data_IF_824529765722
#
_entry.id   IF_824529765722
#
_cell.length_a   1.000
_cell.length_b   1.000
_cell.length_c   1.000
_cell.angle_alpha   90.00
_cell.angle_beta   90.00
_cell.angle_gamma   90.00
#
_symmetry.space_group_name_H-M   'P 1'
#
loop_
_entity.id
_entity.type
_entity.pdbx_description
1 polymer ?
#
# COMPACT_ATOMS: atom_id res chain seq x y z
N UNK A 1 -35.78 12.59 1.08
CA UNK A 1 -35.09 13.36 -0.28
C UNK A 1 -33.50 13.59 0.09
N UNK A 2 -32.82 12.86 -0.43
CA UNK A 2 -30.74 12.92 0.33
C UNK A 2 -30.83 14.71 -0.39
N UNK A 3 -30.10 15.18 0.67
CA UNK A 3 -29.36 16.87 0.84
C UNK A 3 -28.08 16.06 -0.70
N UNK A 4 -28.18 16.55 -1.86
CA UNK A 4 -27.17 16.70 -2.64
C UNK A 4 -26.01 17.37 -1.59
N UNK A 5 -24.96 16.50 -1.26
CA UNK A 5 -23.93 17.15 -0.70
C UNK A 5 -23.35 18.42 -1.95
N UNK A 6 -23.00 19.17 -1.10
CA UNK A 6 -22.09 20.49 -2.10
C UNK A 6 -20.90 19.81 -2.56
N UNK A 7 -20.62 20.33 -3.60
CA UNK A 7 -18.62 20.34 -4.08
C UNK A 7 -18.03 20.01 -2.67
N UNK A 8 -18.20 21.33 -2.07
CA UNK A 8 -17.16 22.26 -0.74
C UNK A 8 -17.50 20.72 0.20
N UNK A 9 -18.70 20.72 0.06
CA UNK A 9 -18.71 19.39 1.39
C UNK A 9 -18.19 17.69 1.23
N UNK A 10 -18.37 17.40 -0.21
CA UNK A 10 -17.17 16.46 -0.76
C UNK A 10 -16.26 16.57 -0.64
N UNK A 11 -15.68 17.46 -1.27
CA UNK A 11 -14.00 18.16 -1.32
C UNK A 11 -13.44 18.07 0.37
N UNK A 12 -14.14 18.36 1.21
CA UNK A 12 -13.96 18.61 2.80
C UNK A 12 -13.93 17.01 3.09
N UNK A 13 -14.60 16.21 2.94
CA UNK A 13 -14.58 15.07 3.27
C UNK A 13 -13.55 14.23 2.23
N UNK A 14 -13.41 14.28 1.12
CA UNK A 14 -12.43 13.88 0.45
C UNK A 14 -10.97 14.04 0.73
N UNK A 15 -10.84 15.12 0.90
CA UNK A 15 -9.53 15.78 1.72
C UNK A 15 -9.52 14.83 2.96
N UNK A 16 -10.21 14.72 4.22
CA UNK A 16 -9.51 14.32 5.17
C UNK A 16 -9.55 12.49 4.84
N UNK A 17 -10.57 12.13 4.43
CA UNK A 17 -9.80 11.23 3.73
C UNK A 17 -8.69 10.33 3.35
N UNK A 18 -8.32 10.87 2.17
CA UNK A 18 -7.11 11.09 1.75
C UNK A 18 -6.06 10.90 2.76
N UNK A 19 -6.29 12.21 3.71
CA UNK A 19 -5.10 12.25 4.97
C UNK A 19 -5.18 10.71 5.70
N UNK A 20 -6.24 10.39 5.93
CA UNK A 20 -6.27 9.20 6.19
C UNK A 20 -5.54 8.24 5.48
N UNK A 21 -5.68 7.68 4.25
CA UNK A 21 -5.63 6.82 3.07
C UNK A 21 -4.00 7.39 3.14
N UNK A 22 -3.38 8.64 3.31
CA UNK A 22 -2.02 8.46 3.19
C UNK A 22 -0.90 7.77 3.64
N UNK A 23 -1.51 8.18 5.26
CA UNK A 23 -0.81 7.77 6.39
C UNK A 23 -0.61 6.19 6.79
N UNK A 24 -1.78 5.27 6.31
CA UNK A 24 -1.62 4.11 5.98
C UNK A 24 -1.41 3.61 5.05
N UNK A 25 -1.14 4.53 3.72
CA UNK A 25 -0.37 4.19 2.05
C UNK A 25 1.06 4.26 2.08
N UNK A 26 1.60 5.29 3.04
CA UNK A 26 3.17 5.46 3.37
C UNK A 26 4.24 4.65 3.20
N UNK A 27 3.69 3.80 4.66
CA UNK A 27 4.40 2.40 5.16
C UNK A 27 4.27 1.10 4.42
N UNK A 28 2.87 1.08 3.85
CA UNK A 28 2.62 -0.02 3.35
C UNK A 28 3.82 0.24 1.80
N UNK A 29 3.47 1.46 1.24
CA UNK A 29 4.34 1.58 -0.66
C UNK A 29 6.01 1.13 -0.12
N UNK A 30 6.29 1.56 1.31
CA UNK A 30 7.79 1.88 1.67
C UNK A 30 7.99 0.09 1.88
N UNK A 31 6.72 -0.68 2.56
CA UNK A 31 7.28 -2.26 2.73
C UNK A 31 7.30 -3.22 1.36
N UNK A 32 6.01 -2.66 0.75
CA UNK A 32 5.79 -3.27 -0.62
C UNK A 32 7.27 -3.40 -1.27
N UNK A 33 7.83 -2.23 -1.57
CA UNK A 33 9.04 -2.02 -2.54
C UNK A 33 10.02 -2.85 -2.03
N UNK A 34 10.55 -2.75 -0.43
CA UNK A 34 11.18 -3.33 0.27
C UNK A 34 11.28 -4.84 0.20
N UNK A 35 9.86 -4.90 0.48
CA UNK A 35 9.66 -6.83 0.29
C UNK A 35 9.61 -7.24 -1.39
N UNK A 36 9.57 -6.39 -2.10
CA UNK A 36 10.16 -6.53 -3.47
C UNK A 36 11.96 -6.82 -4.02
N UNK A 37 12.47 -6.34 -3.28
CA UNK A 37 13.98 -6.13 -3.26
C UNK A 37 14.11 -5.17 -4.36
N UNK A 38 13.15 -4.04 -4.20
CA UNK A 38 13.27 -3.05 -4.83
C UNK A 38 13.79 -1.29 -4.24
N UNK A 39 14.11 -0.90 -4.69
CA UNK A 39 14.51 0.63 -3.92
C UNK A 39 13.05 1.00 -3.37
N UNK A 40 13.56 1.78 -1.85
CA UNK A 40 12.23 1.99 -1.16
C UNK A 40 11.28 2.97 -2.35
N UNK A 41 11.95 4.25 -2.87
CA UNK A 41 11.25 5.35 -3.46
C UNK A 41 10.42 4.86 -4.43
N UNK A 42 10.73 3.11 -4.98
CA UNK A 42 9.97 2.92 -6.36
C UNK A 42 8.00 2.79 -5.55
N UNK A 43 8.23 2.44 -4.49
CA UNK A 43 6.69 1.94 -4.39
C UNK A 43 6.01 3.59 -3.71
N UNK A 44 6.87 4.43 -2.96
CA UNK A 44 6.45 6.00 -3.27
C UNK A 44 6.35 6.64 -4.55
N UNK A 45 6.37 6.15 -5.60
CA UNK A 45 6.89 6.63 -7.13
C UNK A 45 5.33 6.10 -7.22
N UNK A 46 4.90 4.98 -7.40
CA UNK A 46 3.91 4.12 -7.64
C UNK A 46 2.90 4.45 -6.90
N UNK A 47 3.20 4.71 -5.32
CA UNK A 47 1.49 5.42 -4.60
C UNK A 47 1.59 6.80 -5.08
N UNK A 48 2.10 7.72 -5.45
CA UNK A 48 1.68 8.81 -6.18
C UNK A 48 1.75 8.92 -7.51
N UNK A 49 1.97 8.01 -8.36
CA UNK A 49 1.20 7.74 -9.35
C UNK A 49 -0.09 7.20 -9.40
N UNK A 50 -0.48 6.46 -8.79
CA UNK A 50 -1.55 5.69 -8.83
C UNK A 50 -2.70 6.76 -7.98
N UNK A 51 -2.39 7.69 -7.39
CA UNK A 51 -2.90 8.34 -6.68
C UNK A 51 -3.46 9.49 -7.74
N UNK A 52 -2.56 10.06 -8.55
CA UNK A 52 -2.54 11.03 -9.73
C UNK A 52 -3.33 10.51 -10.65
N UNK A 53 -2.39 9.46 -11.48
CA UNK A 53 -2.74 9.23 -12.76
C UNK A 53 -3.94 7.86 -12.81
N UNK A 54 -4.03 6.95 -11.88
CA UNK A 54 -5.20 6.36 -11.88
C UNK A 54 -6.56 6.97 -11.54
N UNK A 55 -5.99 7.67 -10.42
CA UNK A 55 -7.34 8.33 -9.73
C UNK A 55 -7.67 9.63 -10.79
N UNK A 56 -7.27 9.85 -11.47
CA UNK A 56 -8.14 10.92 -12.97
C UNK A 56 -8.55 10.01 -13.92
N UNK A 57 -7.94 9.14 -14.40
CA UNK A 57 -8.85 8.16 -15.49
C UNK A 57 -9.74 6.91 -14.79
N UNK A 58 -9.62 6.67 -13.76
CA UNK A 58 -10.40 5.28 -13.15
C UNK A 58 -11.85 5.68 -13.40
N UNK A 59 -12.60 6.95 -12.85
CA UNK A 59 -13.90 7.10 -12.54
C UNK A 59 -14.42 5.98 -11.50
N UNK A 60 -13.35 5.52 -10.92
CA UNK A 60 -14.08 4.29 -9.53
C UNK A 60 -13.92 5.87 -8.27
N UNK A 61 -15.43 5.83 -7.67
CA UNK A 61 -14.91 6.92 -6.90
C UNK A 61 -14.44 6.63 -5.57
N UNK A 62 -14.61 5.14 -5.26
CA UNK A 62 -14.06 5.19 -3.95
C UNK A 62 -12.39 3.93 -3.89
N UNK A 63 -12.16 3.83 -4.89
CA UNK A 63 -10.77 2.99 -5.19
C UNK A 63 -9.54 3.72 -4.81
N UNK A 64 -8.60 3.63 -4.47
CA UNK A 64 -7.16 3.69 -4.51
C UNK A 64 -6.16 2.75 -5.09
N UNK A 65 -5.64 3.21 -5.56
CA UNK A 65 -4.09 2.78 -6.24
C UNK A 65 -3.06 3.02 -5.74
N UNK A 66 -1.69 2.06 -5.80
CA UNK A 66 -0.84 2.11 -5.48
C UNK A 66 0.04 0.44 -5.56
N UNK A 67 1.33 0.04 -5.35
CA UNK A 67 1.92 -0.63 -5.14
C UNK A 67 1.11 -1.43 -5.17
N UNK A 68 1.20 -3.33 -5.50
CA UNK A 68 0.30 -4.10 -5.15
C UNK A 68 0.92 -5.11 -4.12
N UNK A 69 0.58 -5.47 -3.13
CA UNK A 69 1.39 -6.44 -2.16
C UNK A 69 0.83 -7.87 -2.77
N UNK A 70 0.13 -8.42 -3.10
CA UNK A 70 -0.16 -9.36 -4.34
C UNK A 70 0.75 -9.67 -5.32
N UNK A 71 1.27 -8.67 -5.89
CA UNK A 71 2.38 -9.06 -7.05
C UNK A 71 4.10 -8.68 -6.41
N UNK A 72 4.44 -8.47 -4.92
CA UNK A 72 5.70 -8.52 -3.94
C UNK A 72 6.43 -10.00 -4.84
N UNK A 73 5.88 -11.16 -4.64
CA UNK A 73 6.55 -12.10 -4.80
C UNK A 73 6.85 -12.29 -6.36
N UNK A 74 6.00 -11.87 -7.37
CA UNK A 74 6.42 -11.94 -8.61
C UNK A 74 6.89 -10.12 -8.88
N UNK A 75 7.13 -9.53 -8.14
CA UNK A 75 8.13 -8.21 -8.76
C UNK A 75 9.43 -8.78 -8.14
N UNK A 76 9.97 -9.40 -6.72
CA UNK A 76 10.97 -10.02 -6.58
C UNK A 76 11.48 -11.13 -7.51
N UNK A 77 10.83 -11.85 -7.89
CA UNK A 77 11.50 -12.82 -8.77
C UNK A 77 11.51 -11.96 -10.39
N UNK A 78 11.02 -11.54 -10.84
CA UNK A 78 11.23 -10.84 -12.06
C UNK A 78 12.28 -9.78 -12.18
N UNK A 79 12.28 -9.16 -11.15
CA UNK A 79 13.57 -8.52 -10.53
C UNK A 79 14.94 -9.53 -10.83
N UNK A 80 14.96 -10.36 -10.14
CA UNK A 80 15.85 -11.57 -10.16
C UNK A 80 16.39 -12.05 -11.48
N UNK A 81 15.16 -12.26 -11.76
CA UNK A 81 15.19 -13.09 -13.80
C UNK A 81 16.23 -12.38 -14.44
N UNK A 82 15.71 -10.96 -14.56
CA UNK A 82 16.18 -9.79 -15.13
C UNK A 82 17.61 -9.22 -14.93
N UNK A 83 18.06 -9.84 -13.68
CA UNK A 83 18.97 -8.96 -13.45
C UNK A 83 19.77 -7.67 -13.24
N UNK A 84 18.24 -6.84 -13.31
CA UNK A 84 18.61 -5.10 -13.21
C UNK A 84 16.90 -4.94 -12.82
N UNK A 85 17.30 -3.97 -12.10
CA UNK A 85 15.86 -3.23 -11.96
C UNK A 85 15.58 -2.31 -12.97
N UNK A 86 16.29 -1.96 -13.46
CA UNK A 86 15.89 -1.25 -15.01
C UNK A 86 14.99 -1.98 -16.04
N UNK A 87 15.85 -3.12 -15.78
CA UNK A 87 15.28 -4.19 -16.83
C UNK A 87 13.90 -4.25 -16.23
N UNK A 88 13.59 -4.38 -15.33
CA UNK A 88 12.49 -4.82 -14.80
C UNK A 88 11.64 -3.90 -15.01
N UNK A 89 12.05 -2.33 -14.82
CA UNK A 89 10.74 -0.99 -14.91
C UNK A 89 10.43 -0.87 -16.35
N UNK A 90 11.59 -1.81 -17.56
CA UNK A 90 10.91 -1.79 -18.72
C UNK A 90 9.40 -2.70 -19.08
N UNK A 91 9.87 -3.88 -18.45
CA UNK A 91 8.96 -4.80 -18.40
C UNK A 91 7.50 -4.17 -17.36
N UNK A 92 7.81 -3.66 -16.61
CA UNK A 92 6.52 -2.74 -16.17
C UNK A 92 5.82 -2.10 -17.13
N UNK A 93 6.76 -1.40 -17.88
CA UNK A 93 6.33 -0.16 -18.82
C UNK A 93 5.49 -0.90 -19.79
N UNK A 94 5.91 -2.14 -20.33
CA UNK A 94 5.23 -2.88 -21.40
C UNK A 94 3.93 -3.50 -20.53
N UNK A 95 4.30 -3.86 -19.33
CA UNK A 95 2.93 -4.73 -18.61
C UNK A 95 1.76 -3.42 -18.95
N UNK A 96 1.82 -2.36 -18.37
CA UNK A 96 0.89 -0.69 -18.68
C UNK A 96 1.18 -0.83 -20.19
N UNK A 97 1.62 -0.61 -20.80
CA UNK A 97 0.85 -0.95 -22.62
C UNK A 97 0.13 -2.15 -22.57
N UNK A 98 -0.18 -2.88 -22.37
CA UNK A 98 -0.86 -4.19 -22.56
C UNK A 98 -2.01 -3.75 -21.93
N UNK A 99 -1.85 -4.16 -20.67
CA UNK A 99 -3.12 -2.97 -20.09
C UNK A 99 -3.69 -1.61 -20.59
N UNK A 100 -3.38 -1.01 -20.73
CA UNK A 100 -3.65 -0.10 -22.13
C UNK A 100 -4.54 -0.42 -23.09
N UNK A 101 -3.93 -0.97 -23.98
CA UNK A 101 -4.56 -1.93 -25.09
C UNK A 101 -5.62 -3.00 -24.83
N UNK A 102 -5.62 -3.97 -23.53
CA UNK A 102 -6.40 -4.46 -22.86
C UNK A 102 -7.91 -3.83 -22.55
N UNK A 103 -7.58 -2.49 -21.39
CA UNK A 103 -8.55 -1.79 -21.53
C UNK A 103 -9.40 -1.11 -22.50
N UNK A 104 -8.92 -0.75 -23.89
CA UNK A 104 -9.23 -0.08 -24.94
C UNK A 104 -10.23 -0.85 -25.84
N UNK A 105 -9.81 -2.29 -25.43
CA UNK A 105 -10.16 -3.75 -26.26
C UNK A 105 -11.41 -4.11 -25.77
N UNK A 106 -12.30 -3.11 -24.45
CA UNK A 106 -12.70 -3.80 -23.51
C UNK A 106 -13.09 -4.89 -22.77
N UNK A 107 -11.44 -5.92 -22.81
CA UNK A 107 -10.74 -6.59 -21.87
C UNK A 107 -11.68 -7.17 -20.49
N UNK A 108 -12.02 -5.66 -19.66
CA UNK A 108 -12.41 -5.57 -18.15
C UNK A 108 -13.58 -6.70 -18.29
N UNK A 109 -13.98 -6.98 -18.97
CA UNK A 109 -15.73 -8.30 -18.51
C UNK A 109 -15.10 -9.57 -18.07
N UNK A 110 -13.67 -9.85 -18.49
CA UNK A 110 -13.29 -10.96 -17.37
C UNK A 110 -13.27 -11.09 -16.12
N UNK A 111 -13.68 -10.08 -15.76
CA UNK A 111 -13.77 -10.13 -13.82
C UNK A 111 -15.48 -10.76 -13.82
N UNK A 112 -16.21 -10.72 -14.87
CA UNK A 112 -17.58 -11.20 -14.80
C UNK A 112 -17.16 -12.72 -14.36
N UNK A 113 -16.31 -13.31 -14.88
CA UNK A 113 -16.18 -15.17 -14.98
C UNK A 113 -15.76 -14.94 -13.65
N UNK A 114 -15.14 -14.54 -12.92
CA UNK A 114 -14.69 -14.50 -11.16
C UNK A 114 -15.91 -14.93 -10.06
N UNK A 115 -15.84 -16.13 -9.72
CA UNK A 115 -16.79 -16.47 -8.62
C UNK A 115 -16.99 -15.50 -7.61
N UNK A 116 -17.84 -15.34 -6.72
CA UNK A 116 -18.08 -14.76 -5.66
C UNK A 116 -17.28 -15.14 -4.55
N UNK A 117 -17.27 -16.31 -4.48
CA UNK A 117 -16.67 -17.13 -3.80
C UNK A 117 -15.03 -16.71 -3.28
N UNK A 118 -14.59 -16.29 -4.74
CA UNK A 118 -13.08 -16.38 -4.87
C UNK A 118 -12.93 -14.19 -3.82
N UNK A 119 -13.89 -13.30 -4.34
CA UNK A 119 -13.55 -12.35 -4.36
C UNK A 119 -13.89 -12.40 -2.47
N UNK A 120 -14.74 -12.70 -1.69
CA UNK A 120 -14.88 -13.19 -0.48
C UNK A 120 -13.32 -13.90 0.55
N UNK A 121 -13.02 -14.84 -0.40
CA UNK A 121 -12.03 -15.68 0.18
C UNK A 121 -10.63 -14.77 0.09
N UNK A 122 -10.30 -13.69 -1.03
CA UNK A 122 -9.57 -12.81 -1.06
C UNK A 122 -9.50 -11.97 0.24
N UNK A 123 -10.68 -11.14 0.75
CA UNK A 123 -10.95 -10.16 1.25
C UNK A 123 -10.68 -10.92 2.69
N UNK A 124 -10.80 -12.22 2.84
CA UNK A 124 -10.88 -12.62 4.17
C UNK A 124 -9.39 -13.16 4.20
N UNK A 125 -8.85 -13.62 3.45
CA UNK A 125 -7.41 -13.77 3.62
C UNK A 125 -6.71 -12.30 3.54
N UNK A 126 -6.48 -11.47 2.73
CA UNK A 126 -6.34 -10.10 2.83
C UNK A 126 -6.02 -9.64 4.49
N UNK A 127 -7.71 -9.75 4.81
CA UNK A 127 -8.20 -9.12 6.42
C UNK A 127 -7.14 -9.85 7.58
N UNK A 128 -7.19 -11.30 7.21
CA UNK A 128 -6.72 -12.18 8.07
C UNK A 128 -4.84 -11.67 8.68
N UNK A 129 -4.45 -11.83 7.20
CA UNK A 129 -2.88 -11.58 6.57
C UNK A 129 -2.56 -10.23 7.21
N UNK A 130 -2.85 -8.98 6.97
CA UNK A 130 -3.02 -7.71 7.77
C UNK A 130 -2.97 -8.01 9.51
N UNK A 131 -3.98 -8.43 9.97
CA UNK A 131 -4.13 -8.45 11.26
C UNK A 131 -2.62 -9.50 12.04
N UNK A 132 -2.73 -10.71 11.27
CA UNK A 132 -1.63 -11.38 11.88
C UNK A 132 -0.33 -10.84 11.60
N UNK A 133 -0.15 -9.86 10.08
CA UNK A 133 1.41 -9.34 10.30
C UNK A 133 1.40 -7.83 11.19
N UNK A 134 0.37 -7.40 11.73
CA UNK A 134 0.45 -6.44 12.91
C UNK A 134 0.76 -6.99 13.96
N UNK A 135 0.30 -8.12 14.34
CA UNK A 135 0.51 -8.59 15.79
C UNK A 135 1.84 -8.53 16.47
N UNK A 136 2.86 -8.62 15.61
CA UNK A 136 4.61 -8.53 16.15
C UNK A 136 4.68 -6.91 16.64
N UNK A 137 4.10 -6.59 16.02
CA UNK A 137 4.34 -5.14 15.80
C UNK A 137 3.83 -4.41 17.27
N UNK A 138 2.76 -4.81 17.09
CA UNK A 138 1.59 -4.77 18.43
C UNK A 138 2.85 -5.16 19.83
N UNK A 139 3.18 -5.89 19.92
CA UNK A 139 4.25 -5.97 21.05
C UNK A 139 5.54 -5.78 21.16
N UNK A 140 5.77 -5.10 19.85
CA UNK A 140 7.31 -3.83 19.65
C UNK A 140 8.20 -5.27 19.42
N UNK A 141 7.92 -6.42 19.01
CA UNK A 141 8.66 -7.57 18.18
C UNK A 141 10.18 -6.90 17.32
N UNK A 142 9.63 -5.98 16.60
CA UNK A 142 10.95 -5.02 15.29
C UNK A 142 11.47 -3.88 16.14
N UNK A 143 10.95 -3.90 17.45
CA UNK A 143 11.91 -2.48 18.39
C UNK A 143 13.26 -3.04 18.46
N UNK A 144 14.37 -2.54 17.87
CA UNK A 144 15.39 -2.82 18.06
C UNK A 144 15.50 -2.33 19.88
N UNK A 145 15.83 -3.52 20.80
CA UNK A 145 16.53 -3.10 22.22
C UNK A 145 17.94 -2.67 21.85
N UNK A 146 18.43 -2.40 20.64
CA UNK A 146 20.14 -2.53 20.73
C UNK A 146 20.13 -2.83 19.21
N UNK A 147 19.66 -3.96 18.03
CA UNK A 147 20.05 -4.47 16.91
C UNK A 147 19.26 -3.76 15.80
N UNK A 148 20.03 -2.79 15.13
CA UNK A 148 19.08 -2.97 13.58
C UNK A 148 19.08 -3.87 12.61
N UNK A 149 17.66 -4.31 12.91
CA UNK A 149 17.07 -5.29 12.10
C UNK A 149 16.35 -4.84 10.97
N UNK A 150 16.97 -4.83 9.63
CA UNK A 150 16.41 -4.64 8.37
C UNK A 150 15.30 -5.26 8.47
N UNK A 151 14.23 -3.73 7.32
CA UNK A 151 13.34 -4.58 7.01
C UNK A 151 12.77 -5.61 6.40
N UNK A 152 14.04 -6.04 5.82
CA UNK A 152 14.20 -7.04 4.82
C UNK A 152 13.85 -8.68 5.60
N UNK A 153 14.67 -8.17 6.56
CA UNK A 153 13.89 -9.44 7.40
C UNK A 153 12.96 -9.52 7.89
N UNK A 154 12.20 -8.30 8.01
CA UNK A 154 10.63 -8.45 8.81
C UNK A 154 9.44 -8.97 7.47
N UNK A 155 9.77 -8.86 6.03
CA UNK A 155 9.35 -9.56 5.18
C UNK A 155 9.63 -10.97 4.83
N UNK A 156 10.49 -11.67 5.29
CA UNK A 156 11.17 -12.68 4.50
C UNK A 156 11.02 -13.57 5.77
N UNK A 157 10.60 -13.18 6.80
CA UNK A 157 10.02 -13.99 7.87
C UNK A 157 8.93 -15.04 7.53
N UNK A 158 8.67 -15.92 7.56
CA UNK A 158 7.60 -17.15 8.10
C UNK A 158 6.72 -15.97 9.11
N UNK A 159 5.50 -15.92 9.15
CA UNK A 159 4.33 -15.42 9.88
C UNK A 159 4.60 -16.25 10.78
N UNK A 160 4.31 -17.23 10.95
CA UNK A 160 4.93 -18.67 11.66
C UNK A 160 5.96 -18.37 12.67
N UNK A 161 7.15 -18.09 12.17
CA UNK A 161 8.05 -17.87 13.26
C UNK A 161 8.24 -16.27 13.84
N UNK A 162 7.69 -15.20 13.20
CA UNK A 162 7.07 -14.07 14.41
C UNK A 162 6.29 -14.60 14.70
N UNK A 163 5.66 -15.70 14.81
CA UNK A 163 4.75 -15.64 15.84
C UNK A 163 5.25 -17.01 17.76
N UNK A 164 5.96 -17.24 16.81
CA UNK A 164 6.89 -18.11 17.98
C UNK A 164 7.40 -17.66 18.49
N UNK A 165 8.28 -16.53 17.85
CA UNK A 165 9.10 -15.89 18.59
C UNK A 165 9.13 -14.95 19.59
N UNK A 166 7.80 -14.33 19.39
CA UNK A 166 6.90 -13.55 20.22
C UNK A 166 7.20 -14.44 21.56
N UNK A 167 7.22 -15.99 21.68
CA UNK A 167 7.25 -16.27 23.13
C UNK A 167 8.61 -16.20 23.75
N UNK A 168 9.70 -15.49 23.15
CA UNK A 168 10.49 -15.64 23.28
C UNK A 168 11.55 -14.57 23.49
N UNK A 169 10.84 -13.32 22.68
CA UNK A 169 11.57 -12.02 22.94
C UNK A 169 11.18 -11.24 23.88
N UNK A 170 11.76 -10.30 24.67
CA UNK A 170 11.49 -9.07 25.21
C UNK A 170 10.59 -8.11 24.69
N UNK A 171 9.20 -8.06 25.38
CA UNK A 171 8.49 -7.18 24.84
C UNK A 171 8.91 -5.45 24.77
N UNK A 172 8.54 -4.70 24.02
CA UNK A 172 8.72 -3.44 24.38
C UNK A 172 7.14 -2.70 24.78
N UNK A 173 7.26 -2.01 26.08
CA UNK A 173 6.22 -1.72 26.65
C UNK A 173 5.36 -0.48 26.18
N UNK A 174 6.70 0.25 25.60
CA UNK A 174 5.76 1.37 25.11
C UNK A 174 5.01 1.45 24.06
N UNK A 175 5.08 0.31 22.87
CA UNK A 175 4.60 -0.23 21.76
C UNK A 175 2.94 -0.96 21.87
N UNK A 176 3.74 -1.83 23.02
CA UNK A 176 1.98 -2.53 23.95
C UNK A 176 1.05 -1.63 24.15
N UNK A 177 1.68 -0.72 25.00
CA UNK A 177 1.02 0.75 25.35
C UNK A 177 0.02 1.22 24.28
N UNK A 178 0.83 1.79 23.72
CA UNK A 178 0.29 2.48 22.69
C UNK A 178 -0.72 1.90 21.44
N UNK A 179 -0.28 0.55 21.41
CA UNK A 179 -1.00 0.08 20.64
C UNK A 179 -2.20 -0.87 21.07
N UNK A 180 -2.32 -1.07 22.15
CA UNK A 180 -3.59 -1.28 23.18
C UNK A 180 -4.49 -0.15 23.23
N UNK A 181 -3.72 0.69 23.40
CA UNK A 181 -4.61 2.41 23.54
C UNK A 181 -5.23 2.73 22.40
N UNK A 182 -4.34 2.15 21.16
CA UNK A 182 -4.95 2.99 19.84
C UNK A 182 -6.36 2.00 19.39
N UNK A 183 -6.30 0.61 19.87
CA UNK A 183 -7.12 -0.27 19.59
C UNK A 183 -8.61 0.50 20.44
N UNK A 184 -8.16 0.39 21.72
CA UNK A 184 -9.39 0.91 22.71
C UNK A 184 -9.82 2.55 22.02
N UNK A 185 -9.01 3.62 21.96
CA UNK A 185 -9.66 4.52 21.32
C UNK A 185 -10.25 4.52 20.21
N UNK A 186 -9.97 3.32 18.81
CA UNK A 186 -10.94 3.47 17.59
C UNK A 186 -12.07 2.87 18.42
N UNK A 187 -12.13 1.37 19.07
CA UNK A 187 -13.40 0.97 19.48
C UNK A 187 -14.09 2.36 20.23
N UNK A 188 -13.80 2.73 20.87
CA UNK A 188 -14.55 4.21 21.46
C UNK A 188 -14.79 5.11 20.02
N UNK A 189 -13.98 5.18 19.41
CA UNK A 189 -14.95 5.94 18.73
C UNK A 189 -15.74 5.46 17.69
N UNK A 190 -15.62 4.52 17.47
CA UNK A 190 -16.91 3.86 16.60
C UNK A 190 -18.37 3.25 17.43
N UNK A 191 -18.29 3.30 18.65
CA UNK A 191 -19.07 3.56 19.74
C UNK A 191 -20.28 4.46 19.85
N UNK A 192 -19.48 6.13 20.01
CA UNK A 192 -19.97 7.04 20.45
C UNK A 192 -20.22 7.67 19.18
N UNK A 193 -21.85 7.92 19.31
CA UNK A 193 -22.63 8.66 17.84
C UNK A 193 -21.79 10.23 17.84
N UNK A 194 -21.60 10.58 19.11
CA UNK A 194 -21.01 12.37 19.34
C UNK A 194 -19.54 12.20 18.56
N UNK A 195 -18.84 11.18 18.73
CA UNK A 195 -17.34 11.37 18.11
C UNK A 195 -17.36 11.05 16.71
N UNK A 196 -18.80 10.40 16.04
CA UNK A 196 -18.60 10.57 14.72
C UNK A 196 -19.51 11.64 14.01
N UNK A 197 -19.67 12.69 14.43
CA UNK A 197 -19.76 14.06 14.41
C UNK A 197 -18.62 15.02 13.90
N UNK A 198 -17.63 14.48 14.82
CA UNK A 198 -16.18 15.20 14.87
C UNK A 198 -15.91 15.69 13.56
N UNK A 199 -15.14 16.50 13.25
CA UNK A 199 -14.98 16.95 11.41
C UNK A 199 -13.20 16.16 11.22
N UNK A 200 -12.73 15.56 12.22
CA UNK A 200 -11.31 14.76 11.96
C UNK A 200 -11.53 13.77 12.54
N UNK A 201 -11.44 12.47 11.33
CA UNK A 201 -11.67 11.25 11.67
C UNK A 201 -11.01 10.84 12.55
N UNK A 202 -11.48 9.69 13.55
CA UNK A 202 -10.78 9.54 14.08
C UNK A 202 -9.57 8.24 14.66
N UNK A 203 -9.24 7.91 13.54
CA UNK A 203 -7.72 7.46 13.07
C UNK A 203 -6.74 8.59 13.06
N UNK A 204 -6.97 9.49 12.65
CA UNK A 204 -5.88 10.71 12.67
C UNK A 204 -5.64 11.22 14.16
N UNK A 205 -6.84 11.14 15.17
CA UNK A 205 -6.98 11.78 16.82
C UNK A 205 -5.65 10.57 17.20
N UNK A 206 -6.42 9.56 16.88
CA UNK A 206 -5.15 8.34 17.34
C UNK A 206 -3.94 8.38 16.96
N UNK A 207 -3.23 8.34 16.20
CA UNK A 207 -1.92 8.73 15.43
C UNK A 207 -1.61 10.02 16.58
N UNK A 208 -2.18 10.88 16.57
CA UNK A 208 -2.19 11.95 16.93
C UNK A 208 -1.60 12.25 18.87
N UNK A 209 -2.42 11.42 18.53
CA UNK A 209 -2.52 10.86 20.73
C UNK A 209 -1.31 10.15 20.64
N UNK A 210 -0.93 9.20 19.87
CA UNK A 210 0.29 8.17 19.79
C UNK A 210 1.65 8.40 19.94
N UNK A 211 1.96 9.41 18.90
CA UNK A 211 3.00 10.36 18.63
C UNK A 211 3.21 11.75 20.24
N UNK A 212 1.63 12.29 20.24
CA UNK A 212 2.30 12.61 21.67
C UNK A 212 2.82 12.77 23.15
N UNK A 213 2.18 11.09 23.31
CA UNK A 213 2.44 10.09 24.50
C UNK A 213 3.97 9.79 24.32
N UNK A 214 4.35 9.06 22.88
CA UNK A 214 5.56 8.71 22.70
C UNK A 214 6.66 10.07 22.83
N UNK A 215 6.19 11.27 22.40
CA UNK A 215 7.50 12.80 22.68
C UNK A 215 7.50 12.88 24.24
N UNK A 216 6.11 13.08 24.67
CA UNK A 216 6.11 14.05 25.69
C UNK A 216 6.34 13.45 27.18
N UNK A 217 5.85 11.76 27.19
CA UNK A 217 5.86 10.99 28.47
C UNK A 217 7.11 10.01 28.21
N UNK A 218 7.17 9.26 27.00
CA UNK A 218 7.69 8.07 26.84
C UNK A 218 9.23 8.13 26.66
N UNK A 219 9.64 9.09 25.66
CA UNK A 219 10.82 10.03 25.76
C UNK A 219 11.23 10.50 27.06
N UNK A 220 10.59 10.42 28.53
CA UNK A 220 11.20 10.91 29.60
C UNK A 220 11.32 9.77 30.66
N UNK A 221 10.62 8.56 30.41
CA UNK A 221 10.26 7.25 31.19
C UNK A 221 11.61 6.30 30.74
N UNK A 222 12.64 6.65 29.82
CA UNK A 222 13.60 5.76 29.38
C UNK A 222 13.18 4.88 28.53
N UNK A 223 14.37 3.75 27.64
CA UNK A 223 14.75 3.66 26.69
C UNK A 223 13.31 2.17 26.83
N UNK A 224 13.03 1.54 27.42
CA UNK A 224 12.15 0.56 27.95
C UNK A 224 10.48 1.00 27.11
N UNK A 225 10.76 2.37 27.19
CA UNK A 225 9.27 3.05 26.86
C UNK A 225 8.68 3.77 25.95
N UNK A 226 10.40 4.06 25.30
CA UNK A 226 10.35 5.31 23.93
C UNK A 226 10.60 4.77 23.11
N UNK A 227 9.88 4.42 21.63
CA UNK A 227 10.07 4.39 20.89
C UNK A 227 10.56 4.89 19.47
N UNK A 228 11.92 4.58 19.34
CA UNK A 228 12.89 4.92 18.03
C UNK A 228 12.79 4.25 17.12
N UNK A 229 13.63 4.91 15.95
CA UNK A 229 14.37 3.97 14.90
C UNK A 229 13.10 2.75 14.13
N UNK A 230 13.11 1.67 13.58
CA UNK A 230 12.40 0.78 13.65
C UNK A 230 10.72 0.52 13.85
N UNK A 231 10.72 1.22 15.10
CA UNK A 231 9.35 1.39 15.68
C UNK A 231 8.52 2.57 15.27
N UNK A 232 9.14 3.55 14.27
CA UNK A 232 8.47 4.24 13.66
C UNK A 232 8.54 4.43 11.87
N UNK A 233 7.77 5.03 11.26
CA UNK A 233 7.96 5.05 9.77
C UNK A 233 8.99 6.25 9.42
N UNK A 234 9.53 5.30 8.96
CA UNK A 234 10.87 6.57 8.60
C UNK A 234 10.92 6.10 6.90
N UNK A 235 10.32 7.99 6.59
CA UNK A 235 10.55 8.49 5.25
C UNK A 235 11.72 8.59 4.99
N UNK A 236 12.11 8.55 3.81
CA UNK A 236 13.12 8.86 3.16
C UNK A 236 13.34 10.58 3.37
N UNK A 237 14.18 10.91 3.50
CA UNK A 237 14.45 12.58 3.60
C UNK A 237 15.11 12.92 2.66
N UNK A 238 14.69 14.06 1.55
CA UNK A 238 15.71 14.64 0.57
C UNK A 238 16.41 15.94 1.32
N UNK A 239 17.50 16.36 0.83
CA UNK A 239 18.45 17.28 0.94
C UNK A 239 18.51 18.18 0.21
N UNK A 240 18.39 17.89 -0.77
CA UNK A 240 18.81 18.51 -2.49
C UNK A 240 17.71 18.15 -3.57
N UNK A 241 17.60 19.22 -4.32
CA UNK A 241 16.90 18.68 -5.88
C UNK A 241 17.45 18.12 -6.52
N UNK A 242 19.06 17.86 -6.34
CA UNK A 242 20.19 16.86 -6.87
C UNK A 242 20.11 15.80 -6.96
N UNK A 243 19.33 15.44 -5.17
CA UNK A 243 19.58 14.13 -5.21
C UNK A 243 18.28 13.18 -5.56
N UNK A 244 17.48 13.99 -6.16
CA UNK A 244 16.00 13.22 -6.38
C UNK A 244 16.56 13.12 -8.28
N UNK A 245 17.47 13.60 -9.38
CA UNK A 245 17.69 13.33 -10.15
C UNK A 245 18.46 11.86 -10.49
N UNK A 246 19.01 11.56 -9.12
CA UNK A 246 19.64 10.35 -8.61
C UNK A 246 18.91 9.49 -8.44
N UNK A 247 17.54 9.39 -7.92
CA UNK A 247 16.78 8.42 -7.40
C UNK A 247 15.38 8.03 -8.42
N UNK A 248 15.71 8.75 -9.51
CA UNK A 248 14.47 8.24 -10.27
C UNK A 248 15.54 7.24 -11.72
N UNK A 249 15.08 5.92 -11.17
CA UNK A 249 14.91 5.15 -11.98
C UNK A 249 14.68 4.95 -13.04
N UNK A 250 15.32 5.21 -14.50
CA UNK A 250 14.51 4.54 -15.74
C UNK A 250 14.68 3.46 -16.63
N UNK A 251 13.69 2.80 -17.15
CA UNK A 251 13.48 1.91 -18.26
C UNK A 251 14.94 1.11 -19.10
N UNK A 252 15.95 0.32 -19.15
CA UNK A 252 16.29 0.10 -19.82
C UNK A 252 16.28 -0.16 -21.51
N UNK A 253 15.93 0.35 -22.41
CA UNK A 253 15.24 0.46 -23.54
C UNK A 253 16.05 -0.40 -24.02
N UNK A 254 17.50 -1.00 -23.89
CA UNK A 254 18.64 -1.95 -24.66
C UNK A 254 17.68 -3.23 -24.42
N UNK A 255 17.18 -3.71 -23.34
CA UNK A 255 16.45 -5.21 -22.78
C UNK A 255 15.48 -5.37 -23.57
N UNK A 256 15.17 -4.61 -24.46
CA UNK A 256 13.36 -4.85 -25.81
C UNK A 256 14.23 -6.05 -26.79
N UNK A 257 15.70 -6.35 -26.65
CA UNK A 257 15.55 -7.39 -27.55
C UNK A 257 15.76 -8.64 -26.69
N UNK A 258 15.77 -8.50 -25.13
CA UNK A 258 15.19 -10.35 -23.96
C UNK A 258 14.46 -10.50 -24.26
N UNK A 259 13.87 -11.37 -24.91
CA UNK A 259 12.81 -12.04 -24.21
C UNK A 259 12.01 -12.56 -23.13
N UNK A 260 12.89 -12.57 -22.44
CA UNK A 260 12.30 -12.09 -20.79
C UNK A 260 11.69 -11.31 -20.39
N UNK A 261 11.91 -10.53 -20.60
CA UNK A 261 11.47 -8.80 -20.63
C UNK A 261 9.81 -8.98 -20.85
N UNK A 262 9.28 -9.60 -22.24
CA UNK A 262 8.17 -9.66 -22.34
C UNK A 262 7.69 -10.94 -21.58
N UNK A 263 8.12 -12.10 -21.25
CA UNK A 263 7.14 -12.83 -20.32
C UNK A 263 7.65 -12.15 -18.54
N UNK A 264 7.94 -11.48 -18.02
CA UNK A 264 7.80 -10.47 -17.11
C UNK A 264 6.94 -9.52 -17.33
N UNK A 265 6.45 -8.86 -18.52
CA UNK A 265 5.77 -8.15 -18.74
C UNK A 265 3.90 -8.73 -19.08
N UNK A 266 4.19 -9.72 -20.11
CA UNK A 266 2.99 -10.28 -20.07
C UNK A 266 2.21 -11.07 -18.30
N UNK A 267 3.06 -11.48 -17.29
CA UNK A 267 3.13 -12.34 -16.14
C UNK A 267 2.85 -10.83 -15.24
N UNK A 268 3.18 -9.57 -15.01
CA UNK A 268 2.88 -8.86 -14.32
C UNK A 268 1.33 -7.98 -15.05
N UNK A 269 1.45 -7.72 -16.25
CA UNK A 269 0.09 -7.46 -16.57
C UNK A 269 -1.37 -8.27 -16.23
N UNK A 270 -1.02 -9.68 -16.63
CA UNK A 270 -2.37 -10.21 -16.48
C UNK A 270 -2.80 -10.50 -14.49
N UNK A 271 -1.25 -10.92 -14.08
CA UNK A 271 -1.91 -10.55 -12.19
C UNK A 271 -2.48 -9.30 -11.86
N UNK A 272 -1.54 -8.41 -12.14
CA UNK A 272 -1.60 -6.96 -12.12
C UNK A 272 -3.44 -6.51 -12.46
N UNK A 273 -3.84 -6.97 -13.41
CA UNK A 273 -5.44 -6.58 -14.05
C UNK A 273 -6.11 -7.59 -13.09
N UNK A 274 -5.89 -8.79 -13.17
CA UNK A 274 -6.81 -9.60 -12.36
C UNK A 274 -6.70 -9.16 -10.43
N UNK A 275 -5.80 -8.51 -9.95
CA UNK A 275 -5.97 -8.19 -8.47
C UNK A 275 -6.80 -6.60 -9.08
N UNK A 276 -6.49 -6.04 -9.59
CA UNK A 276 -7.28 -4.75 -9.89
C UNK A 276 -8.64 -4.91 -9.68
N UNK A 277 -9.24 -6.19 -10.88
CA UNK A 277 -10.56 -6.08 -11.41
C UNK A 277 -11.27 -7.20 -9.95
N UNK A 278 -10.28 -7.65 -9.37
CA UNK A 278 -11.00 -8.14 -8.28
C UNK A 278 -11.48 -7.01 -7.22
N UNK A 279 -10.20 -6.52 -6.66
CA UNK A 279 -10.61 -5.19 -5.59
C UNK A 279 -11.35 -4.21 -6.21
N UNK A 280 -11.63 -3.78 -7.60
CA UNK A 280 -12.26 -3.14 -7.95
C UNK A 280 -14.12 -3.25 -7.36
N UNK A 281 -14.49 -5.04 -8.02
CA UNK A 281 -15.47 -5.50 -7.75
C UNK A 281 -15.68 -5.41 -5.90
N UNK A 282 -14.92 -5.71 -5.35
CA UNK A 282 -14.58 -5.87 -4.24
C UNK A 282 -15.03 -4.52 -3.21
N UNK A 283 -14.82 -3.32 -3.79
CA UNK A 283 -14.47 -2.00 -3.53
C UNK A 283 -16.23 -1.88 -3.50
N UNK A 284 -16.94 -1.74 -4.98
CA UNK A 284 -18.23 -1.70 -5.61
C UNK A 284 -19.27 -2.60 -4.41
N UNK A 285 -19.00 -3.34 -4.10
CA UNK A 285 -19.75 -3.83 -2.86
C UNK A 285 -19.72 -3.46 -1.76
N UNK A 286 -18.85 -2.80 -1.18
CA UNK A 286 -18.61 -2.07 -0.08
C UNK A 286 -18.84 -0.77 -0.11
N UNK A 287 -19.17 -0.03 -0.96
CA UNK A 287 -19.61 0.90 -1.25
C UNK A 287 -21.04 1.44 -0.80
N UNK A 288 -21.39 2.17 0.30
CA UNK A 288 -22.98 1.93 0.68
C UNK A 288 -24.15 2.61 -0.36
N UNK A 289 -23.03 3.17 -1.50
CA UNK A 289 -24.02 3.55 -2.62
C UNK A 289 -24.28 3.16 -4.07
N UNK A 290 -23.67 1.59 -3.93
CA UNK A 290 -23.61 0.85 -4.66
C UNK A 290 -23.44 1.04 -6.24
N UNK A 291 -22.52 2.42 -6.10
CA UNK A 291 -21.72 2.99 -7.58
C UNK A 291 -21.06 1.57 -7.70
N UNK A 292 -21.41 1.68 -9.28
CA UNK A 292 -21.09 0.97 -10.42
C UNK A 292 -19.63 1.12 -11.05
N UNK A 293 -18.43 0.76 -10.92
CA UNK A 293 -17.40 1.16 -11.82
C UNK A 293 -17.17 0.79 -13.01
N UNK A 294 -16.51 1.37 -14.18
CA UNK A 294 -16.32 0.71 -15.21
C UNK A 294 -14.70 0.23 -15.41
N UNK A 295 -15.43 -1.65 -15.61
CA UNK A 295 -14.63 -2.50 -15.40
C UNK A 295 -12.80 -1.89 -16.54
N UNK A 296 -13.51 -1.83 -17.46
CA UNK A 296 -12.69 -1.54 -18.58
C UNK A 296 -11.99 -0.15 -19.05
N UNK A 297 -12.24 0.66 -18.20
CA UNK A 297 -12.14 1.87 -17.92
C UNK A 297 -10.40 1.84 -16.60
N UNK A 298 -11.49 1.36 -16.18
CA UNK A 298 -10.73 1.12 -14.53
C UNK A 298 -9.20 0.29 -15.21
N UNK A 299 -9.16 -1.02 -15.78
CA UNK A 299 -7.99 -1.58 -16.55
C UNK A 299 -7.34 -0.37 -17.28
N UNK A 300 -7.86 -0.05 -18.03
CA UNK A 300 -7.10 1.46 -19.00
C UNK A 300 -6.60 2.62 -17.78
N UNK A 301 -6.98 2.80 -16.72
CA UNK A 301 -6.12 3.34 -15.86
C UNK A 301 -4.96 3.30 -15.09
N UNK A 302 -5.52 1.93 -14.91
CA UNK A 302 -4.24 1.10 -14.54
C UNK A 302 -3.07 0.57 -14.96
N UNK A 303 -3.20 0.49 -16.59
CA UNK A 303 -2.29 0.94 -17.75
C UNK A 303 -1.61 1.98 -17.87
N UNK A 304 -2.47 2.87 -17.76
CA UNK A 304 -1.90 3.93 -17.59
C UNK A 304 -0.66 4.33 -16.53
N UNK A 305 -1.21 4.28 -15.42
CA UNK A 305 -0.77 3.83 -14.62
C UNK A 305 0.35 3.38 -13.94
N UNK A 306 1.08 1.79 -14.74
CA UNK A 306 1.64 1.07 -14.97
C UNK A 306 2.57 1.63 -15.82
N UNK A 307 2.28 1.88 -16.77
CA UNK A 307 3.02 2.37 -17.84
C UNK A 307 4.16 3.47 -17.27
N UNK A 308 3.49 4.85 -16.75
CA UNK A 308 3.90 5.74 -15.73
C UNK A 308 5.01 5.48 -14.75
N UNK A 309 4.59 4.51 -14.13
CA UNK A 309 5.81 4.10 -13.26
C UNK A 309 6.54 3.22 -13.48
N UNK A 310 6.29 2.64 -14.73
CA UNK A 310 7.56 1.76 -14.99
C UNK A 310 8.13 2.52 -15.44
N UNK A 311 7.64 3.82 -16.69
CA UNK A 311 9.01 4.94 -16.95
C UNK A 311 9.42 6.11 -15.97
N UNK A 312 8.96 6.00 -14.68
CA UNK A 312 9.77 6.91 -13.69
C UNK A 312 10.01 6.13 -12.43
N UNK A 313 10.74 4.52 -12.23
CA UNK A 313 11.24 4.01 -11.60
C UNK A 313 10.23 3.61 -10.58
N UNK A 314 8.72 3.48 -10.58
CA UNK A 314 7.83 2.78 -9.84
C UNK A 314 7.55 1.69 -10.06
N UNK A 315 6.83 0.75 -8.64
CA UNK A 315 6.52 -0.65 -9.09
C UNK A 315 4.88 -0.62 -9.47
N UNK A 316 4.47 -1.92 -10.30
CA UNK A 316 3.07 -2.42 -10.53
C UNK A 316 1.68 -2.20 -10.00
#
# INVERSE_FOLDING_TARGET
MSRQATLADSLRRDLTASLVIFLVALPLCLGIALASNAPLISGLISGIIGGIVVGTLSHSQTSVSGPAAGLTAVVSTQIALLGSFESFLMAVTLAGLIQVIAGLLRAGFVSMFIPSGVVKGMLTGIGLLLILKQFPYLFGYDIPLGKNISFAELVNQNIFHDLISLAVVPWHAGAMTIGILSIILLLIWDRIQLLKRFPIPGPLIVVAVAVAINQLVFARLGAGWYIRGAGMVQVPVFSSLEEFDQILLFPDFSTLADSKVYVAAITIAIVASLETLLNLEAVDRLDPRQRHSPRSRELFAQGCGNLSAGLLGGLP
#
